data_IF_456540505493
#
_entry.id   IF_456540505493
#
_cell.length_a   1.000
_cell.length_b   1.000
_cell.length_c   1.000
_cell.angle_alpha   90.00
_cell.angle_beta   90.00
_cell.angle_gamma   90.00
#
_symmetry.space_group_name_H-M   'P 1'
#
loop_
_entity.id
_entity.type
_entity.pdbx_description
1 polymer ?
#
# COMPACT_ATOMS: atom_id res chain seq x y z
N UNK A 1 -5.64 -12.92 12.65
CA UNK A 1 -5.98 -12.21 11.21
C UNK A 1 -5.16 -13.24 10.36
N UNK A 2 -5.78 -13.75 9.30
CA UNK A 2 -5.37 -14.96 8.24
C UNK A 2 -4.31 -14.36 7.45
N UNK A 3 -3.32 -15.15 7.25
CA UNK A 3 -1.85 -14.38 6.51
C UNK A 3 -2.80 -14.08 5.08
N UNK A 4 -3.43 -14.55 4.17
CA UNK A 4 -4.30 -14.00 2.60
C UNK A 4 -4.80 -12.84 3.33
N UNK A 5 -5.37 -12.39 4.05
CA UNK A 5 -5.35 -10.62 4.28
C UNK A 5 -3.94 -9.71 4.35
N UNK A 6 -3.11 -10.57 5.00
CA UNK A 6 -2.06 -9.44 5.26
C UNK A 6 -1.21 -9.67 3.53
N UNK A 7 -1.54 -10.61 3.16
CA UNK A 7 -0.56 -11.12 1.51
C UNK A 7 -1.70 -9.69 0.51
N UNK A 8 -3.23 -9.55 0.75
CA UNK A 8 -3.85 -8.95 0.12
C UNK A 8 -3.50 -7.42 -0.09
N UNK A 9 -3.29 -6.70 1.42
CA UNK A 9 -2.82 -6.08 1.69
C UNK A 9 -1.13 -5.63 0.76
N UNK A 10 -0.58 -5.91 1.51
CA UNK A 10 0.38 -5.95 0.87
C UNK A 10 0.77 -5.81 -0.61
N UNK A 11 0.60 -6.86 -1.65
CA UNK A 11 -0.12 -6.94 -2.99
C UNK A 11 -1.14 -5.56 -3.64
N UNK A 12 -1.65 -5.19 -2.69
CA UNK A 12 -2.42 -3.89 -3.00
C UNK A 12 -1.69 -2.60 -3.04
N UNK A 13 -0.49 -2.86 -2.08
CA UNK A 13 0.11 -1.14 -1.67
C UNK A 13 1.27 -1.64 -3.13
N UNK A 14 2.08 -2.60 -3.42
CA UNK A 14 3.02 -3.03 -4.47
C UNK A 14 2.20 -2.59 -6.06
N UNK A 15 1.27 -2.97 -5.54
CA UNK A 15 0.77 -2.31 -7.01
C UNK A 15 0.18 -1.20 -7.47
N UNK A 16 0.29 -0.13 -5.91
CA UNK A 16 0.07 1.14 -6.30
C UNK A 16 1.57 2.09 -6.66
N UNK A 17 2.32 1.12 -5.92
CA UNK A 17 3.87 1.56 -6.20
C UNK A 17 4.11 1.59 -7.79
N UNK A 18 3.82 0.06 -7.99
CA UNK A 18 4.73 -0.07 -9.57
C UNK A 18 3.32 1.03 -10.29
N UNK A 19 2.41 1.46 -10.12
CA UNK A 19 1.98 2.35 -10.73
C UNK A 19 2.24 3.79 -10.40
N UNK A 20 2.98 4.12 -9.67
CA UNK A 20 3.52 5.04 -9.31
C UNK A 20 4.71 5.54 -10.15
N UNK A 21 5.66 4.04 -10.36
CA UNK A 21 6.79 3.92 -11.32
C UNK A 21 6.20 4.04 -12.97
N UNK A 22 5.40 3.80 -13.25
CA UNK A 22 4.36 3.99 -14.38
C UNK A 22 4.12 5.37 -14.80
N UNK A 23 3.43 5.89 -13.60
CA UNK A 23 3.05 7.30 -14.03
C UNK A 23 4.56 8.22 -13.98
N UNK A 24 5.81 8.24 -12.91
CA UNK A 24 6.59 8.34 -12.78
C UNK A 24 7.28 8.64 -14.14
N UNK A 25 7.51 7.29 -15.40
CA UNK A 25 8.18 7.27 -16.66
C UNK A 25 6.91 8.24 -17.45
N UNK A 26 5.94 8.25 -17.30
CA UNK A 26 5.30 8.99 -18.42
C UNK A 26 5.06 10.73 -18.10
N UNK A 27 5.56 11.13 -16.94
CA UNK A 27 5.72 12.26 -16.55
C UNK A 27 5.00 12.72 -15.46
N UNK A 28 4.13 12.19 -14.90
CA UNK A 28 2.44 12.22 -14.54
C UNK A 28 2.81 12.58 -13.20
N UNK A 29 3.32 13.61 -12.72
CA UNK A 29 4.24 13.57 -11.14
C UNK A 29 3.17 13.57 -10.44
N UNK A 30 1.70 14.33 -10.39
CA UNK A 30 0.90 14.62 -9.52
C UNK A 30 0.45 13.40 -8.96
N UNK A 31 0.09 12.65 -10.21
CA UNK A 31 -0.29 11.13 -9.69
C UNK A 31 0.88 10.25 -8.94
N UNK A 32 2.18 10.45 -9.39
CA UNK A 32 3.30 9.54 -8.20
C UNK A 32 3.26 10.09 -7.07
N UNK A 33 2.78 11.28 -6.82
CA UNK A 33 2.74 11.86 -4.93
C UNK A 33 1.61 11.12 -4.77
N UNK A 34 0.38 10.83 -5.13
CA UNK A 34 -1.07 10.50 -4.74
C UNK A 34 -0.71 8.57 -4.52
N UNK A 35 -0.25 7.95 -5.78
CA UNK A 35 0.25 6.57 -5.67
C UNK A 35 1.06 6.26 -4.54
N UNK A 36 2.18 7.10 -4.38
CA UNK A 36 2.89 6.67 -2.98
C UNK A 36 2.61 6.95 -2.06
N UNK A 37 1.67 8.64 -1.59
CA UNK A 37 0.20 8.26 -0.31
C UNK A 37 -0.55 7.32 -0.19
N UNK A 38 -1.50 6.20 -1.41
CA UNK A 38 -2.16 5.62 -1.25
C UNK A 38 -1.19 4.31 -0.64
N UNK A 39 0.34 3.88 -1.35
CA UNK A 39 0.88 2.79 -0.86
C UNK A 39 1.37 2.79 0.53
N UNK A 40 1.25 3.91 0.86
CA UNK A 40 1.84 4.11 2.76
C UNK A 40 0.37 3.58 3.31
N UNK A 41 -0.33 4.27 3.02
CA UNK A 41 -1.44 4.18 3.34
C UNK A 41 -2.05 2.95 3.84
N UNK A 42 -2.17 2.28 2.80
CA UNK A 42 -2.50 0.23 2.71
C UNK A 42 -1.73 -0.29 3.78
N UNK A 43 -0.28 0.15 3.98
CA UNK A 43 1.11 -0.76 4.47
C UNK A 43 0.66 -0.66 6.24
N UNK A 44 0.43 0.69 6.62
CA UNK A 44 -0.04 1.66 7.51
C UNK A 44 -1.15 1.07 8.39
N UNK A 45 -1.98 1.03 7.79
CA UNK A 45 -3.66 0.53 8.15
C UNK A 45 -3.27 -1.39 8.22
N UNK A 46 -2.84 -1.93 7.01
CA UNK A 46 -2.09 -3.11 7.64
C UNK A 46 -1.66 -3.40 8.75
N UNK A 47 -0.40 -2.68 8.83
CA UNK A 47 0.16 -2.45 10.47
C UNK A 47 -0.50 -2.24 11.52
N UNK A 48 -1.22 -1.54 11.52
CA UNK A 48 -2.41 -1.25 12.44
C UNK A 48 -3.23 -2.22 13.17
N UNK A 49 -3.96 -2.90 12.11
CA UNK A 49 -5.18 -3.86 12.03
C UNK A 49 -3.88 -5.10 12.77
N UNK A 50 -2.58 -5.58 12.15
CA UNK A 50 -1.87 -6.78 12.78
C UNK A 50 -1.77 -6.50 14.39
N UNK A 51 -1.13 -5.02 14.48
CA UNK A 51 -0.68 -4.71 15.88
C UNK A 51 -2.24 -5.14 16.64
N UNK A 52 -3.48 -4.72 16.19
CA UNK A 52 -4.53 -3.91 17.05
C UNK A 52 -4.94 -5.93 17.48
N UNK A 53 -4.63 -7.04 16.57
CA UNK A 53 -4.90 -8.56 17.23
C UNK A 53 -3.60 -9.31 17.66
N UNK A 54 -3.00 -8.90 17.99
CA UNK A 54 -1.76 -9.57 18.90
C UNK A 54 -1.66 -8.57 19.73
N UNK A 55 -2.93 -7.64 20.27
CA UNK A 55 -3.06 -7.02 21.78
C UNK A 55 -4.03 -7.55 22.30
N UNK A 56 -4.41 -8.07 21.60
CA UNK A 56 -6.05 -9.25 22.50
C UNK A 56 -5.44 -10.70 22.29
#
# INVERSE_FOLDING_TARGET
MSKRVIENWVNLAEYDFETAKAMMNSGRYIYVAFMCQQTIEKISTCAVVVLSHKIQ
#
